data_IF_847257223148
#
_entry.id   IF_847257223148
#
_cell.length_a   1.000
_cell.length_b   1.000
_cell.length_c   1.000
_cell.angle_alpha   90.00
_cell.angle_beta   90.00
_cell.angle_gamma   90.00
#
_symmetry.space_group_name_H-M   'P 1'
#
loop_
_entity.id
_entity.type
_entity.pdbx_description
1 polymer ?
#
# COMPACT_ATOMS: atom_id res chain seq x y z
N UNK A 1 22.08 -54.54 -16.78
CA UNK A 1 21.29 -55.11 -15.85
C UNK A 1 22.33 -54.96 -14.47
N UNK A 2 22.37 -53.69 -13.82
CA UNK A 2 22.81 -53.87 -12.28
C UNK A 2 22.27 -52.45 -11.99
N UNK A 3 21.61 -52.60 -11.31
CA UNK A 3 21.12 -51.15 -10.66
C UNK A 3 22.11 -50.43 -9.14
N UNK A 4 22.80 -49.12 -9.86
CA UNK A 4 23.47 -48.28 -9.05
C UNK A 4 22.31 -47.72 -8.14
N UNK A 5 22.22 -47.67 -7.12
CA UNK A 5 21.84 -47.16 -5.63
C UNK A 5 23.35 -45.82 -5.12
N UNK A 6 23.14 -44.79 -6.03
CA UNK A 6 23.42 -43.75 -5.01
C UNK A 6 23.26 -42.90 -4.15
N UNK A 7 24.00 -43.40 -2.63
CA UNK A 7 23.63 -42.82 -1.15
C UNK A 7 23.61 -41.23 -1.68
N UNK A 8 22.68 -40.57 -1.26
CA UNK A 8 23.04 -38.90 -0.63
C UNK A 8 23.35 -39.00 0.39
N UNK A 9 24.83 -37.91 0.62
CA UNK A 9 25.21 -37.95 1.71
C UNK A 9 24.49 -36.63 2.13
N UNK A 10 23.78 -36.49 3.80
CA UNK A 10 23.62 -35.70 3.99
C UNK A 10 24.21 -34.88 4.63
N UNK A 11 24.08 -33.33 4.36
CA UNK A 11 25.35 -32.47 5.06
C UNK A 11 24.45 -31.71 5.95
N UNK A 12 24.49 -31.69 7.31
CA UNK A 12 24.12 -31.00 8.29
C UNK A 12 25.11 -29.87 8.62
N UNK A 13 24.54 -28.76 7.75
CA UNK A 13 24.94 -27.85 7.99
C UNK A 13 25.10 -26.81 9.62
N UNK A 14 25.75 -26.58 10.61
CA UNK A 14 25.42 -26.16 11.55
C UNK A 14 24.66 -24.48 11.41
N UNK A 15 23.71 -24.49 12.51
CA UNK A 15 23.01 -23.00 12.73
C UNK A 15 23.98 -22.30 13.61
N UNK A 16 24.76 -21.54 12.95
CA UNK A 16 25.29 -20.65 13.75
C UNK A 16 23.97 -19.29 14.14
N UNK A 17 23.75 -19.51 15.33
CA UNK A 17 22.56 -18.83 15.95
C UNK A 17 23.60 -17.13 15.95
N UNK A 18 23.14 -16.25 15.09
CA UNK A 18 23.73 -15.04 15.36
C UNK A 18 22.40 -14.47 16.10
N UNK A 19 22.87 -13.57 16.97
CA UNK A 19 21.71 -13.04 17.98
C UNK A 19 21.24 -11.72 17.15
N UNK A 20 19.77 -11.61 16.64
CA UNK A 20 19.15 -10.59 16.17
C UNK A 20 18.75 -9.82 17.13
N UNK A 21 19.24 -8.60 17.41
CA UNK A 21 19.55 -7.58 18.01
C UNK A 21 17.98 -6.88 17.80
N UNK A 22 16.74 -7.50 17.88
CA UNK A 22 15.71 -6.48 17.57
C UNK A 22 16.00 -5.17 18.31
N UNK A 23 16.15 -3.58 17.86
CA UNK A 23 16.00 -2.82 17.83
C UNK A 23 14.45 -2.98 18.02
N UNK A 24 13.13 -3.05 19.06
CA UNK A 24 12.33 -2.60 19.31
C UNK A 24 11.95 -1.01 18.59
N UNK A 25 11.95 -0.26 17.92
CA UNK A 25 11.84 1.04 17.60
C UNK A 25 10.26 0.65 17.66
N UNK A 26 10.06 2.02 18.97
CA UNK A 26 8.32 2.00 19.07
C UNK A 26 7.52 2.47 17.89
N UNK A 27 6.68 1.78 17.09
CA UNK A 27 5.91 2.63 16.52
C UNK A 27 5.61 4.36 16.41
N UNK A 28 5.30 5.08 15.71
CA UNK A 28 5.14 5.99 15.62
C UNK A 28 3.53 5.80 16.36
N UNK A 29 3.06 6.19 17.13
CA UNK A 29 1.45 7.11 17.73
C UNK A 29 0.94 7.34 16.66
N UNK A 30 -0.43 6.31 15.93
CA UNK A 30 -1.42 6.66 14.95
C UNK A 30 -2.31 7.82 15.99
N UNK A 31 -1.79 8.96 15.52
CA UNK A 31 -2.42 10.12 15.87
C UNK A 31 -3.69 10.32 14.90
N UNK A 32 -4.77 10.06 16.09
CA UNK A 32 -5.83 10.40 14.99
C UNK A 32 -6.67 11.89 15.78
N UNK A 33 -6.38 12.71 14.70
CA UNK A 33 -7.35 13.75 14.98
C UNK A 33 -6.49 15.03 13.83
N UNK A 34 -7.11 16.49 14.21
CA UNK A 34 -6.75 17.28 13.05
C UNK A 34 -4.94 17.51 13.42
N UNK A 35 -4.29 17.27 12.10
CA UNK A 35 -2.43 17.07 12.47
C UNK A 35 -2.48 15.74 11.98
N UNK A 36 -2.99 15.03 11.65
CA UNK A 36 -2.79 13.36 10.76
C UNK A 36 -1.47 13.51 10.09
N UNK A 37 -1.31 14.73 8.97
CA UNK A 37 -0.36 15.22 8.66
C UNK A 37 0.54 16.20 8.44
N UNK A 38 1.78 16.26 8.28
CA UNK A 38 2.26 17.41 8.02
C UNK A 38 1.74 18.33 7.28
N UNK A 39 1.49 19.68 7.42
CA UNK A 39 0.88 20.15 6.16
C UNK A 39 1.58 20.22 4.41
N UNK A 40 3.41 19.94 4.43
CA UNK A 40 3.80 19.42 3.54
C UNK A 40 4.39 18.16 3.51
N UNK A 41 4.53 17.20 3.06
CA UNK A 41 5.17 16.12 2.79
C UNK A 41 5.55 15.79 1.53
N UNK A 42 6.68 14.88 1.23
CA UNK A 42 7.17 14.54 -0.25
C UNK A 42 5.76 13.69 -0.77
N UNK A 43 5.76 13.68 -2.11
CA UNK A 43 5.35 12.65 -3.10
C UNK A 43 5.94 12.00 -3.74
N UNK A 44 5.25 10.67 -4.20
CA UNK A 44 6.23 9.78 -4.55
C UNK A 44 5.32 9.15 -6.17
N UNK A 45 5.19 9.93 -6.77
CA UNK A 45 4.36 9.64 -8.31
C UNK A 45 4.92 8.06 -9.11
N UNK A 46 3.63 7.45 -9.23
CA UNK A 46 3.97 6.04 -9.77
C UNK A 46 2.72 6.05 -10.99
N UNK A 47 3.09 5.64 -12.12
CA UNK A 47 1.95 5.27 -13.30
C UNK A 47 1.19 4.07 -12.72
N UNK A 48 1.75 2.84 -12.27
CA UNK A 48 0.92 1.40 -11.77
C UNK A 48 0.53 1.24 -10.78
N UNK A 49 0.65 2.57 -9.58
CA UNK A 49 0.73 1.73 -7.95
C UNK A 49 0.13 3.02 -7.43
N UNK A 50 -1.24 2.03 -6.70
CA UNK A 50 -1.77 2.72 -5.44
C UNK A 50 -1.70 2.31 -3.92
N UNK A 51 -1.65 3.55 -2.95
CA UNK A 51 -1.27 2.89 -1.91
C UNK A 51 -2.70 3.10 -1.01
N UNK A 52 -3.27 2.42 -0.10
CA UNK A 52 -4.78 2.50 0.46
C UNK A 52 -4.67 2.43 1.81
N UNK A 53 -5.26 2.99 2.59
CA UNK A 53 -5.00 3.07 4.35
C UNK A 53 -5.01 2.12 4.82
N UNK A 54 -4.17 1.91 5.91
CA UNK A 54 -3.87 0.79 6.63
C UNK A 54 -3.25 -0.77 6.52
N UNK A 55 -2.56 -0.46 5.05
CA UNK A 55 -2.06 -1.48 4.01
C UNK A 55 -0.73 -1.25 3.84
N UNK A 56 -0.23 -2.81 4.00
CA UNK A 56 1.66 -2.01 3.97
C UNK A 56 1.88 -2.74 2.49
N UNK A 57 2.93 -2.12 1.83
CA UNK A 57 4.04 -2.35 0.91
C UNK A 57 5.05 -2.07 0.46
N UNK A 58 5.69 -2.88 0.13
CA UNK A 58 7.30 -3.08 -0.03
C UNK A 58 7.41 -2.17 -1.30
N UNK A 59 8.62 -1.51 -1.23
CA UNK A 59 8.62 -0.51 -2.53
C UNK A 59 10.66 -0.82 -2.09
N UNK A 60 11.12 -0.68 -3.45
CA UNK A 60 12.29 -1.22 -3.61
C UNK A 60 12.56 0.50 -4.23
N UNK A 61 13.28 1.30 -3.66
CA UNK A 61 13.76 2.93 -4.61
C UNK A 61 15.41 2.63 -4.68
N UNK A 62 15.39 2.89 -5.88
CA UNK A 62 16.64 3.02 -6.83
C UNK A 62 17.21 4.32 -7.18
N UNK A 63 15.90 4.85 -7.64
CA UNK A 63 16.00 6.61 -8.57
C UNK A 63 16.81 7.14 -7.67
N UNK A 64 18.18 8.09 -7.95
CA UNK A 64 18.09 9.00 -7.07
C UNK A 64 17.39 10.45 -6.24
N UNK A 65 16.89 10.56 -7.27
CA UNK A 65 15.35 11.66 -6.24
C UNK A 65 14.67 10.93 -5.04
N UNK A 66 14.05 9.97 -5.28
CA UNK A 66 13.41 8.91 -4.18
C UNK A 66 14.50 8.45 -3.45
N UNK A 67 15.93 8.34 -3.40
CA UNK A 67 16.90 8.02 -2.09
C UNK A 67 16.93 9.12 -1.39
N UNK A 68 17.25 10.49 -2.41
CA UNK A 68 17.06 11.59 -1.40
C UNK A 68 15.53 11.54 -0.38
N UNK A 69 14.62 11.46 -1.42
CA UNK A 69 13.13 11.30 -0.59
C UNK A 69 13.48 10.92 0.44
N UNK A 70 13.57 9.57 0.65
CA UNK A 70 13.33 8.50 1.78
C UNK A 70 14.58 8.48 2.44
N UNK A 71 16.07 9.30 2.16
CA UNK A 71 17.13 10.12 3.21
C UNK A 71 16.24 11.26 4.10
N UNK A 72 15.81 11.99 3.35
CA UNK A 72 15.05 13.09 3.85
C UNK A 72 13.77 12.56 4.74
N UNK A 73 12.55 12.09 4.46
CA UNK A 73 12.17 10.95 5.24
C UNK A 73 12.32 11.03 6.36
N UNK A 74 13.17 10.02 6.40
CA UNK A 74 13.96 9.12 7.09
C UNK A 74 14.38 10.08 9.17
N UNK A 75 14.51 11.01 8.19
CA UNK A 75 15.11 12.27 9.19
C UNK A 75 14.11 12.85 10.24
N UNK A 76 12.62 12.97 9.33
CA UNK A 76 11.56 13.68 9.93
C UNK A 76 10.59 12.76 10.20
N UNK A 77 9.21 12.66 9.81
CA UNK A 77 8.13 12.31 10.43
C UNK A 77 7.91 10.39 9.42
N UNK A 78 9.04 10.24 8.51
CA UNK A 78 9.01 9.04 8.23
C UNK A 78 7.57 8.95 7.25
N UNK A 79 7.04 10.15 6.65
CA UNK A 79 5.94 9.91 5.41
C UNK A 79 6.46 9.81 4.27
N UNK A 80 5.22 9.34 3.75
CA UNK A 80 5.80 9.85 2.14
C UNK A 80 3.77 9.29 1.48
N UNK A 81 4.03 10.59 0.65
CA UNK A 81 2.39 10.39 -0.34
C UNK A 81 2.69 9.45 -1.66
N UNK A 82 1.91 8.53 -1.54
CA UNK A 82 2.05 8.02 -2.71
C UNK A 82 1.06 8.34 -3.82
N UNK A 83 0.96 8.89 -4.90
CA UNK A 83 0.21 9.39 -5.93
C UNK A 83 0.31 8.99 -7.47
N UNK A 84 -0.86 8.46 -7.91
CA UNK A 84 -1.21 8.05 -9.37
C UNK A 84 -0.74 9.37 -10.37
N UNK A 85 -0.10 8.69 -10.87
CA UNK A 85 0.34 9.75 -12.59
C UNK A 85 -1.20 9.75 -13.28
N UNK A 86 -1.34 10.74 -14.38
CA UNK A 86 -2.80 10.80 -15.08
C UNK A 86 -2.00 10.17 -16.18
N UNK A 87 -2.74 8.94 -16.90
CA UNK A 87 -2.35 8.52 -18.26
C UNK A 87 -1.84 9.49 -19.53
N UNK A 88 -0.83 8.46 -20.01
CA UNK A 88 -0.62 9.83 -21.11
C UNK A 88 0.34 10.16 -21.01
N UNK A 89 1.11 10.63 -20.08
CA UNK A 89 2.11 11.28 -19.28
C UNK A 89 3.50 10.58 -18.92
N UNK A 90 3.86 8.96 -19.38
CA UNK A 90 4.37 7.76 -18.53
C UNK A 90 5.76 8.59 -19.47
N UNK A 91 5.89 8.87 -20.94
CA UNK A 91 7.45 9.35 -21.03
C UNK A 91 7.63 10.67 -20.25
N UNK A 92 7.06 11.52 -19.89
CA UNK A 92 7.57 12.54 -19.10
C UNK A 92 7.34 12.37 -17.02
N UNK A 93 7.77 10.94 -17.62
CA UNK A 93 8.33 10.19 -15.87
C UNK A 93 9.17 11.35 -15.53
N UNK A 94 10.45 11.87 -15.66
CA UNK A 94 11.62 12.24 -15.28
C UNK A 94 11.13 13.58 -14.97
N UNK A 95 10.81 13.99 -15.78
CA UNK A 95 9.77 15.41 -15.53
C UNK A 95 9.00 15.24 -14.49
N UNK A 96 7.80 16.65 -14.32
CA UNK A 96 7.05 16.93 -13.32
C UNK A 96 5.67 16.78 -13.89
N UNK A 97 5.33 14.87 -14.63
CA UNK A 97 3.52 14.93 -15.33
C UNK A 97 2.34 15.40 -13.92
N UNK A 98 1.17 15.35 -15.10
CA UNK A 98 0.77 15.57 -13.72
C UNK A 98 -0.14 14.53 -13.15
N UNK A 99 -0.51 14.75 -11.95
CA UNK A 99 -0.80 13.41 -11.00
C UNK A 99 -2.22 13.60 -10.25
N UNK A 100 -2.78 12.41 -9.68
CA UNK A 100 -4.29 12.69 -9.27
C UNK A 100 -4.43 13.30 -8.06
N UNK A 101 -5.50 14.27 -7.72
CA UNK A 101 -5.36 15.34 -6.47
C UNK A 101 -5.23 14.35 -5.58
N UNK A 102 -6.11 13.43 -5.51
CA UNK A 102 -5.53 12.15 -4.35
C UNK A 102 -5.06 11.57 -4.64
N UNK A 103 -4.46 11.40 -3.32
CA UNK A 103 -3.11 10.22 -3.06
C UNK A 103 -3.20 9.40 -1.31
N UNK A 104 -2.78 8.39 -1.14
CA UNK A 104 -2.91 8.30 0.08
C UNK A 104 -0.95 8.19 0.91
N UNK A 105 -1.22 9.05 2.26
CA UNK A 105 0.03 9.44 2.89
C UNK A 105 0.08 7.61 3.40
N UNK A 106 1.74 7.52 3.72
CA UNK A 106 1.68 6.16 4.27
C UNK A 106 3.75 6.59 5.38
N UNK A 107 3.49 5.87 6.29
CA UNK A 107 4.49 5.99 7.08
C UNK A 107 5.63 5.03 6.90
N UNK A 108 7.11 5.23 6.97
CA UNK A 108 7.99 4.23 6.28
C UNK A 108 7.83 2.99 7.98
N UNK A 109 7.70 2.04 7.66
CA UNK A 109 7.64 1.36 9.21
C UNK A 109 9.05 0.03 9.23
N UNK A 110 9.85 0.06 8.15
CA UNK A 110 10.74 -0.70 7.96
C UNK A 110 11.57 -0.20 7.13
N UNK A 111 12.85 -0.10 7.18
CA UNK A 111 13.88 0.26 5.84
C UNK A 111 15.09 -0.29 5.84
N UNK A 112 15.33 -0.92 4.48
CA UNK A 112 17.03 -1.73 4.49
C UNK A 112 17.97 -0.81 3.75
N UNK A 113 18.86 -0.04 3.84
CA UNK A 113 19.95 0.41 2.97
C UNK A 113 20.19 -0.18 2.63
N UNK A 114 21.36 -0.68 1.21
CA UNK A 114 21.53 -1.52 0.48
C UNK A 114 23.40 -0.67 0.23
N UNK A 115 24.06 -1.68 0.06
CA UNK A 115 25.52 -0.93 -0.07
C UNK A 115 25.38 0.07 -0.94
N UNK A 116 25.12 0.30 -1.71
CA UNK A 116 24.67 0.72 -3.37
C UNK A 116 23.73 2.14 -2.83
N UNK A 117 23.45 2.47 -1.90
CA UNK A 117 22.50 3.60 -1.55
C UNK A 117 21.07 3.77 -1.70
N UNK A 118 20.66 2.01 -2.44
CA UNK A 118 19.11 1.75 -2.73
C UNK A 118 18.66 1.52 -1.61
N UNK A 119 17.00 1.84 -1.46
CA UNK A 119 16.33 1.18 -0.08
C UNK A 119 15.47 0.42 -0.47
N UNK A 120 15.49 -0.68 0.36
CA UNK A 120 14.12 -1.64 0.46
C UNK A 120 13.31 -0.91 1.86
N UNK A 121 12.08 -0.51 1.65
CA UNK A 121 11.14 0.09 2.49
C UNK A 121 9.57 -0.73 2.76
N UNK A 122 9.48 -0.60 3.63
CA UNK A 122 8.01 -1.24 4.07
C UNK A 122 7.43 0.24 4.20
N UNK A 123 6.15 0.82 3.31
CA UNK A 123 5.36 1.77 3.42
C UNK A 123 3.99 1.20 3.63
N UNK A 124 3.50 1.86 5.16
CA UNK A 124 2.24 1.48 5.42
C UNK A 124 1.21 2.52 5.26
N UNK A 125 0.17 2.63 4.98
CA UNK A 125 -0.70 3.47 4.30
C UNK A 125 -1.55 4.21 5.91
N UNK A 126 -1.40 5.33 6.19
CA UNK A 126 -2.20 6.25 7.18
C UNK A 126 -3.31 6.46 6.67
N UNK A 127 -3.64 7.42 5.84
CA UNK A 127 -4.53 8.44 5.49
C UNK A 127 -4.84 8.66 3.98
N UNK A 128 -6.14 8.80 3.28
CA UNK A 128 -5.46 10.06 2.29
C UNK A 128 -5.99 11.43 2.60
N UNK A 129 -5.14 11.80 0.94
CA UNK A 129 -4.78 13.59 1.16
C UNK A 129 -5.62 13.62 -0.41
N UNK A 130 -5.87 15.30 0.06
CA UNK A 130 -5.89 15.91 -1.26
C UNK A 130 -4.60 16.65 -1.46
N UNK A 131 -4.14 17.06 -2.77
CA UNK A 131 -3.01 18.02 -2.64
C UNK A 131 -3.80 19.22 -2.99
N UNK A 132 -3.27 20.40 -2.56
CA UNK A 132 -3.59 21.53 -2.49
C UNK A 132 -2.36 22.63 -2.85
N UNK A 133 -1.41 22.24 -3.52
CA UNK A 133 -0.27 22.75 -3.96
C UNK A 133 0.74 21.68 -3.81
N UNK A 134 1.52 22.39 -4.47
CA UNK A 134 3.27 22.01 -4.62
C UNK A 134 4.12 22.77 -4.76
N UNK A 135 5.20 22.12 -4.32
CA UNK A 135 6.60 22.60 -3.88
C UNK A 135 8.14 22.27 -4.85
N UNK A 136 8.87 22.90 -5.20
CA UNK A 136 9.80 23.07 -6.33
C UNK A 136 11.05 22.82 -5.77
N UNK A 137 11.50 22.96 -4.47
CA UNK A 137 12.55 23.62 -3.63
C UNK A 137 13.78 21.93 -3.46
N UNK A 138 12.87 20.86 -4.17
CA UNK A 138 13.75 19.54 -3.63
C UNK A 138 13.93 19.06 -5.06
N UNK A 139 14.86 18.02 -5.21
CA UNK A 139 14.81 16.78 -5.94
C UNK A 139 13.76 16.37 -6.71
N UNK A 140 12.69 15.92 -5.18
CA UNK A 140 11.76 15.43 -5.66
C UNK A 140 10.19 16.25 -5.16
N UNK A 141 9.13 15.70 -5.39
CA UNK A 141 7.94 16.92 -5.56
C UNK A 141 7.80 16.58 -3.88
N UNK A 142 7.56 17.96 -3.24
CA UNK A 142 6.91 18.19 -2.04
C UNK A 142 5.27 19.02 -2.31
N UNK A 143 4.64 17.98 -1.85
CA UNK A 143 2.80 18.77 -1.86
C UNK A 143 2.38 19.17 -0.63
N UNK A 144 1.88 20.41 -1.05
CA UNK A 144 0.71 21.12 0.67
C UNK A 144 -0.28 20.09 0.80
N UNK A 145 -0.53 19.51 1.49
CA UNK A 145 -1.46 18.50 1.81
C UNK A 145 -2.91 18.51 2.68
N UNK A 146 -3.85 17.99 2.44
CA UNK A 146 -5.15 18.13 3.04
C UNK A 146 -5.57 16.98 3.60
N UNK A 147 -5.14 16.26 4.59
CA UNK A 147 -5.56 14.81 5.30
C UNK A 147 -6.88 14.65 4.98
N UNK A 148 -7.54 13.60 4.66
CA UNK A 148 -9.01 12.86 4.73
C UNK A 148 -9.37 11.69 4.96
N UNK A 149 -9.64 11.85 6.75
CA UNK A 149 -9.67 10.76 7.27
C UNK A 149 -11.03 10.19 6.78
N UNK A 150 -11.04 8.82 6.86
CA UNK A 150 -11.98 8.07 6.89
C UNK A 150 -12.66 7.25 7.81
N UNK A 151 -13.78 7.39 8.51
CA UNK A 151 -14.11 7.06 9.89
C UNK A 151 -15.42 6.86 9.84
N UNK A 152 -16.00 5.18 9.50
CA UNK A 152 -17.63 4.98 9.33
C UNK A 152 -17.99 4.99 11.03
N UNK A 153 -18.96 5.52 10.91
CA UNK A 153 -20.05 5.76 11.97
C UNK A 153 -20.41 3.59 12.46
N UNK A 154 -21.55 3.88 13.15
CA UNK A 154 -21.76 2.52 13.52
C UNK A 154 -23.17 2.28 12.90
N UNK A 155 -23.49 2.68 11.86
CA UNK A 155 -24.30 2.65 10.61
C UNK A 155 -23.76 1.44 9.23
N UNK A 156 -22.57 2.89 8.95
CA UNK A 156 -21.74 1.87 7.91
C UNK A 156 -20.74 1.24 8.12
N UNK A 157 -20.31 0.63 9.58
CA UNK A 157 -19.84 -0.41 10.21
C UNK A 157 -20.88 -2.05 10.08
N UNK A 158 -21.64 -1.36 10.02
CA UNK A 158 -22.81 -2.61 10.25
C UNK A 158 -23.32 -2.38 8.91
N UNK A 159 -23.06 -1.93 8.18
CA UNK A 159 -23.57 -2.23 6.58
C UNK A 159 -22.16 -3.07 6.06
N UNK A 160 -20.90 -3.05 6.56
CA UNK A 160 -19.52 -3.02 5.82
C UNK A 160 -19.63 -4.51 6.60
N UNK A 161 -20.06 -5.04 7.93
CA UNK A 161 -20.07 -5.76 8.01
C UNK A 161 -21.00 -7.45 7.34
N UNK A 162 -22.56 -6.74 6.54
CA UNK A 162 -23.30 -7.05 5.94
C UNK A 162 -22.49 -7.44 4.08
N UNK A 163 -21.59 -6.65 3.97
CA UNK A 163 -20.84 -7.10 2.93
C UNK A 163 -19.66 -7.75 2.91
N UNK A 164 -19.57 -8.25 3.99
CA UNK A 164 -18.39 -9.22 4.27
C UNK A 164 -18.12 -10.38 3.86
N UNK A 165 -19.19 -11.22 3.82
CA UNK A 165 -19.27 -12.56 2.87
C UNK A 165 -19.54 -12.45 1.88
N UNK A 166 -19.91 -11.45 1.39
CA UNK A 166 -20.21 -11.09 -0.12
C UNK A 166 -18.55 -11.20 -0.69
N UNK A 167 -17.43 -10.10 0.04
CA UNK A 167 -16.33 -9.96 -0.57
C UNK A 167 -15.69 -11.05 -0.44
N UNK A 168 -15.62 -12.24 0.87
CA UNK A 168 -14.87 -13.24 0.78
C UNK A 168 -15.39 -14.44 -0.32
N UNK A 169 -16.35 -14.08 -0.92
CA UNK A 169 -17.06 -15.10 -2.00
C UNK A 169 -16.14 -14.68 -2.97
N UNK A 170 -16.50 -13.38 -3.46
CA UNK A 170 -15.84 -12.65 -5.29
C UNK A 170 -14.65 -12.79 -4.61
N UNK A 171 -13.90 -12.68 -3.55
CA UNK A 171 -12.19 -12.71 -3.54
C UNK A 171 -11.67 -14.41 -3.35
N UNK A 172 -12.80 -15.47 -3.12
CA UNK A 172 -12.61 -16.80 -3.53
C UNK A 172 -12.41 -17.12 -4.75
N UNK A 173 -13.45 -16.49 -5.89
CA UNK A 173 -13.82 -16.76 -7.21
C UNK A 173 -12.82 -16.57 -8.14
N UNK A 174 -12.59 -15.25 -7.57
CA UNK A 174 -11.12 -14.29 -8.29
C UNK A 174 -9.83 -15.38 -8.34
N UNK A 175 -9.19 -15.79 -6.97
CA UNK A 175 -7.85 -16.21 -6.90
C UNK A 175 -8.10 -18.07 -7.18
N UNK A 176 -9.32 -18.54 -7.04
CA UNK A 176 -9.64 -19.52 -7.38
C UNK A 176 -8.98 -20.59 -6.68
N UNK A 177 -8.80 -19.59 -5.38
CA UNK A 177 -7.97 -20.76 -4.02
C UNK A 177 -10.03 -20.71 -3.38
N UNK A 178 -10.94 -21.75 -3.23
CA UNK A 178 -11.69 -22.31 -2.12
C UNK A 178 -11.29 -22.81 -1.21
N UNK A 179 -10.77 -21.55 -0.39
CA UNK A 179 -10.51 -21.50 0.67
C UNK A 179 -11.74 -21.74 1.52
N UNK A 180 -12.09 -22.90 2.22
CA UNK A 180 -13.43 -23.07 2.81
C UNK A 180 -13.22 -22.40 3.84
N UNK A 181 -12.32 -21.83 4.71
CA UNK A 181 -12.06 -21.43 5.75
C UNK A 181 -12.59 -19.78 5.56
N UNK A 182 -13.18 -18.98 6.34
CA UNK A 182 -13.68 -17.66 6.27
C UNK A 182 -12.13 -17.15 6.94
N UNK A 183 -11.75 -15.61 6.20
CA UNK A 183 -10.59 -14.67 6.84
C UNK A 183 -11.02 -14.80 8.49
N UNK A 184 -9.80 -14.69 9.03
CA UNK A 184 -9.32 -14.52 10.18
C UNK A 184 -10.20 -13.33 10.88
N UNK A 185 -11.08 -13.89 12.39
CA UNK A 185 -11.96 -12.33 12.86
C UNK A 185 -11.24 -10.94 13.11
N UNK A 186 -10.05 -11.60 13.63
CA UNK A 186 -8.81 -10.47 13.67
C UNK A 186 -8.59 -9.46 12.26
N UNK A 187 -8.79 -9.65 11.50
CA UNK A 187 -9.06 -8.98 9.79
C UNK A 187 -10.28 -8.20 9.95
N UNK A 188 -10.10 -6.72 10.19
CA UNK A 188 -11.53 -5.84 10.31
C UNK A 188 -11.88 -5.89 9.08
N UNK A 189 -13.07 -5.21 8.65
CA UNK A 189 -13.95 -5.24 7.54
C UNK A 189 -13.35 -3.82 6.48
N UNK A 190 -12.87 -2.87 7.10
CA UNK A 190 -11.94 -2.05 6.70
C UNK A 190 -10.20 -2.57 5.65
N UNK A 191 -9.86 -3.36 6.96
CA UNK A 191 -8.80 -4.36 6.42
C UNK A 191 -9.06 -5.25 5.22
N UNK A 192 -10.17 -6.03 5.29
CA UNK A 192 -10.14 -6.34 4.03
C UNK A 192 -10.49 -5.50 2.42
N UNK A 193 -11.56 -4.74 2.57
CA UNK A 193 -12.20 -3.69 1.73
C UNK A 193 -10.56 -3.30 1.27
N UNK A 194 -9.72 -2.29 2.11
CA UNK A 194 -8.33 -2.25 1.66
C UNK A 194 -7.41 -2.61 0.93
N UNK A 195 -7.29 -4.08 0.98
CA UNK A 195 -6.52 -5.03 1.49
C UNK A 195 -7.01 -5.80 -0.15
N UNK A 196 -8.02 -6.25 -0.41
CA UNK A 196 -8.46 -6.19 -1.84
C UNK A 196 -8.31 -5.08 -3.25
N UNK A 197 -8.79 -4.12 -2.30
CA UNK A 197 -8.72 -3.02 -3.41
C UNK A 197 -7.26 -2.80 -3.71
N UNK A 198 -5.84 -3.23 -2.70
CA UNK A 198 -4.69 -2.34 -2.96
C UNK A 198 -3.90 -3.93 -3.76
N UNK A 199 -4.70 -5.54 -4.01
CA UNK A 199 -4.02 -6.38 -3.97
C UNK A 199 -4.63 -7.34 -5.17
N UNK A 200 -5.87 -7.10 -5.64
CA UNK A 200 -6.67 -7.40 -6.92
C UNK A 200 -5.55 -6.66 -7.94
N UNK A 201 -5.38 -8.25 -8.86
CA UNK A 201 -5.35 -7.28 -10.19
C UNK A 201 -6.03 -6.55 -10.92
N UNK A 202 -6.06 -5.17 -10.80
CA UNK A 202 -6.84 -4.47 -11.44
C UNK A 202 -6.30 -3.17 -12.43
N UNK A 203 -6.99 -2.41 -12.93
CA UNK A 203 -6.28 -1.28 -13.66
C UNK A 203 -5.73 -0.33 -12.86
N UNK A 204 -4.66 0.40 -13.29
CA UNK A 204 -4.81 1.44 -12.35
C UNK A 204 -5.36 2.34 -11.71
N UNK A 205 -6.49 2.86 -12.94
CA UNK A 205 -7.71 4.06 -13.30
C UNK A 205 -8.47 3.13 -12.10
N UNK A 206 -8.54 1.96 -11.92
CA UNK A 206 -9.88 1.21 -11.36
C UNK A 206 -9.24 1.53 -9.73
N UNK A 207 -7.85 1.31 -9.38
CA UNK A 207 -7.68 1.17 -8.33
C UNK A 207 -7.50 2.91 -7.49
N UNK A 208 -7.49 3.84 -8.75
CA UNK A 208 -7.28 5.28 -8.13
C UNK A 208 -9.01 5.69 -7.83
N UNK A 209 -9.85 5.41 -8.57
CA UNK A 209 -11.27 5.34 -8.45
C UNK A 209 -12.13 4.36 -7.27
N UNK A 210 -11.23 3.38 -6.92
CA UNK A 210 -11.92 2.78 -5.56
C UNK A 210 -10.64 3.70 -4.18
N UNK A 211 -9.67 4.35 -4.76
CA UNK A 211 -9.12 5.03 -3.73
C UNK A 211 -9.94 6.65 -3.24
N UNK A 212 -10.23 7.49 -4.66
CA UNK A 212 -10.94 8.21 -4.41
C UNK A 212 -12.51 8.29 -3.53
N UNK A 213 -13.32 7.15 -3.57
CA UNK A 213 -14.43 6.99 -3.18
C UNK A 213 -14.34 7.36 -1.29
N UNK A 214 -15.58 7.87 -1.33
CA UNK A 214 -15.80 8.70 -0.02
C UNK A 214 -16.38 7.46 0.91
N UNK A 215 -15.43 7.15 1.96
CA UNK A 215 -15.47 6.43 2.79
C UNK A 215 -14.88 4.69 2.50
N UNK A 216 -15.07 4.01 3.41
CA UNK A 216 -14.94 2.52 3.24
C UNK A 216 -16.31 2.34 2.69
N UNK A 217 -17.07 2.20 2.62
CA UNK A 217 -18.47 1.48 2.52
C UNK A 217 -18.76 1.71 1.22
N UNK A 218 -18.61 3.02 0.73
CA UNK A 218 -18.90 3.17 -0.67
C UNK A 218 -17.35 2.47 -1.63
N UNK A 219 -16.68 2.05 -1.36
CA UNK A 219 -15.17 1.89 -1.32
C UNK A 219 -15.62 0.27 -1.89
N UNK A 220 -16.29 -0.24 -0.57
CA UNK A 220 -16.66 -1.63 -0.63
C UNK A 220 -18.03 -2.12 -1.72
N UNK A 221 -18.42 -1.27 -1.68
CA UNK A 221 -19.52 -0.98 -3.13
C UNK A 221 -19.28 -0.93 -4.63
N UNK A 222 -18.34 -0.17 -4.53
CA UNK A 222 -17.59 -0.11 -5.92
C UNK A 222 -16.86 -1.29 -6.01
N UNK A 223 -15.84 -1.78 -5.11
CA UNK A 223 -15.34 -2.80 -5.57
C UNK A 223 -16.20 -4.49 -5.76
N UNK A 224 -17.20 -4.40 -4.93
CA UNK A 224 -17.82 -5.35 -5.17
C UNK A 224 -18.88 -5.38 -6.73
N UNK A 225 -19.27 -4.26 -7.09
CA UNK A 225 -19.60 -3.81 -8.16
C UNK A 225 -18.79 -4.42 -9.24
N UNK A 226 -17.71 -4.04 -9.37
CA UNK A 226 -16.26 -3.73 -10.22
C UNK A 226 -15.96 -5.83 -10.26
N UNK A 227 -15.86 -5.94 -9.50
CA UNK A 227 -15.97 -7.98 -9.75
C UNK A 227 -16.41 -8.44 -9.98
N UNK A 228 -17.67 -8.13 -9.93
CA UNK A 228 -18.93 -8.73 -10.19
C UNK A 228 -19.17 -8.59 -12.10
N UNK A 229 -18.61 -7.34 -12.26
CA UNK A 229 -18.38 -7.02 -13.82
C UNK A 229 -17.65 -7.90 -14.57
N UNK A 230 -16.31 -8.70 -13.29
CA UNK A 230 -15.31 -8.89 -14.22
C UNK A 230 -15.33 -10.39 -14.34
N UNK A 231 -16.14 -10.99 -13.11
CA UNK A 231 -16.96 -12.54 -13.11
C UNK A 231 -17.60 -12.70 -14.36
N UNK A 232 -18.35 -11.86 -14.69
CA UNK A 232 -19.12 -11.53 -16.23
C UNK A 232 -18.59 -12.25 -17.34
N UNK A 233 -17.33 -11.37 -17.50
CA UNK A 233 -16.43 -11.41 -18.51
C UNK A 233 -15.96 -12.26 -19.33
N UNK A 234 -15.48 -13.33 -17.77
CA UNK A 234 -14.86 -14.81 -18.33
C UNK A 234 -15.79 -15.62 -18.52
#
# INVERSE_FOLDING_TARGET
MKANRLACAIWIVGLLSVPVTVWAQSAPDTRTGPGLLPPTIPIFPLPDLTLFPRISRPLHIFEPRYRAMVADALKGDRIIGMVLLRPGYEADYEGRPPVYAIGCAGVITDVQELPDGRFNIMLRGLVKFRITGEDQSRPYRLARVDAMPESPDDEERAALRKQRSKLESLLAAFTGRYSSEPLPASVSEEDLVNGLAQYLELDPIDHQELLERDGVLSRAEALIDLLEKLETKK
#
